data_IF_160246510005
#
_entry.id   IF_160246510005
#
_cell.length_a   1.000
_cell.length_b   1.000
_cell.length_c   1.000
_cell.angle_alpha   90.00
_cell.angle_beta   90.00
_cell.angle_gamma   90.00
#
_symmetry.space_group_name_H-M   'P 1'
#
loop_
_entity.id
_entity.type
_entity.pdbx_description
1 polymer ?
#
# COMPACT_ATOMS: atom_id res chain seq x y z
N UNK A 1 11.45 -35.85 3.59
CA UNK A 1 10.08 -34.69 3.54
C UNK A 1 10.25 -33.61 4.53
N UNK A 2 10.90 -32.59 3.59
CA UNK A 2 11.16 -31.06 4.14
C UNK A 2 9.60 -30.24 3.77
N UNK A 3 9.73 -29.40 4.86
CA UNK A 3 8.13 -28.87 5.06
C UNK A 3 8.62 -27.69 4.16
N UNK A 4 8.45 -27.06 3.52
CA UNK A 4 8.52 -25.91 2.09
C UNK A 4 7.53 -24.70 2.63
N UNK A 5 8.01 -24.13 3.53
CA UNK A 5 6.92 -22.45 4.18
C UNK A 5 6.81 -21.66 2.95
N UNK A 6 5.39 -21.93 2.78
CA UNK A 6 4.57 -21.00 1.08
C UNK A 6 5.14 -19.55 2.05
N UNK A 7 5.69 -18.47 1.73
CA UNK A 7 6.03 -17.34 1.94
C UNK A 7 5.20 -16.46 1.36
N UNK A 8 4.26 -16.07 1.83
CA UNK A 8 3.23 -14.90 1.43
C UNK A 8 4.25 -13.78 0.47
N UNK A 9 4.13 -13.66 -0.46
CA UNK A 9 4.88 -12.73 -1.49
C UNK A 9 4.39 -10.82 -1.45
N UNK A 10 5.05 -10.61 -0.02
CA UNK A 10 4.40 -9.57 0.09
C UNK A 10 5.38 -8.14 -1.46
N UNK A 11 4.22 -8.06 -2.47
CA UNK A 11 4.84 -6.87 -3.49
C UNK A 11 5.04 -5.64 -2.93
N UNK A 12 5.82 -5.39 -2.11
CA UNK A 12 6.31 -4.06 -2.16
C UNK A 12 6.69 -3.71 -2.88
N UNK A 13 6.15 -2.94 -3.68
CA UNK A 13 6.72 -1.49 -4.05
C UNK A 13 7.50 -0.47 -3.22
N UNK A 14 8.51 -1.11 -2.96
CA UNK A 14 9.88 0.06 -2.38
C UNK A 14 9.88 1.14 -3.38
N UNK A 15 8.74 1.67 -4.02
CA UNK A 15 9.35 3.33 -4.60
C UNK A 15 10.31 3.86 -3.27
N UNK A 16 10.89 3.26 -2.94
CA UNK A 16 11.74 4.08 -1.55
C UNK A 16 12.25 2.64 -0.88
N UNK A 17 13.03 1.96 -1.54
CA UNK A 17 13.76 1.44 -1.26
C UNK A 17 13.82 -0.21 -0.29
N UNK A 18 14.74 -1.12 -1.04
CA UNK A 18 15.35 -2.68 -1.22
C UNK A 18 14.12 -3.11 -1.85
N UNK A 19 13.87 -3.28 -3.17
CA UNK A 19 14.47 -4.42 -4.11
C UNK A 19 14.41 -3.11 -5.18
N UNK A 20 16.26 -4.14 -5.47
CA UNK A 20 16.99 -3.28 -6.82
C UNK A 20 16.05 -3.63 -7.98
N UNK A 21 14.86 -2.31 -8.66
CA UNK A 21 14.85 -2.54 -10.10
C UNK A 21 15.86 -1.96 -10.50
N UNK A 22 17.20 -1.63 -11.41
CA UNK A 22 17.96 -0.93 -11.80
C UNK A 22 17.52 0.63 -12.07
N UNK A 23 17.53 1.68 -11.04
CA UNK A 23 16.99 3.15 -11.87
C UNK A 23 18.26 3.54 -12.20
N UNK A 24 18.25 4.50 -13.97
CA UNK A 24 19.64 4.93 -14.25
C UNK A 24 20.82 5.81 -13.06
N UNK A 25 21.45 5.69 -12.92
CA UNK A 25 22.30 6.53 -12.32
C UNK A 25 22.37 8.08 -12.85
N UNK A 26 21.76 9.36 -12.32
CA UNK A 26 21.49 10.61 -12.50
C UNK A 26 20.17 10.85 -12.69
N UNK A 27 19.46 10.15 -12.69
CA UNK A 27 18.12 10.55 -12.39
C UNK A 27 17.99 11.05 -10.53
N UNK A 28 17.98 11.98 -9.78
CA UNK A 28 17.17 12.33 -8.98
C UNK A 28 15.92 12.32 -8.56
N UNK A 29 15.34 11.43 -8.34
CA UNK A 29 14.43 10.28 -8.68
C UNK A 29 13.15 10.51 -7.70
N UNK A 30 12.51 12.10 -7.21
CA UNK A 30 11.72 11.96 -6.98
C UNK A 30 10.52 11.48 -7.92
N UNK A 31 9.84 10.73 -7.63
CA UNK A 31 8.75 9.79 -7.95
C UNK A 31 7.44 10.32 -7.62
N UNK A 32 6.89 11.34 -8.46
CA UNK A 32 5.98 11.66 -8.18
C UNK A 32 4.51 10.64 -8.31
N UNK A 33 3.74 11.07 -7.29
CA UNK A 33 2.32 9.98 -7.49
C UNK A 33 2.00 9.71 -8.79
N UNK A 34 1.84 10.52 -10.14
CA UNK A 34 1.41 10.31 -11.20
C UNK A 34 2.34 9.24 -12.47
N UNK A 35 3.91 9.51 -11.76
CA UNK A 35 4.81 8.39 -11.83
C UNK A 35 4.01 6.90 -12.03
N UNK A 36 4.43 6.92 -10.31
CA UNK A 36 3.73 5.45 -9.51
C UNK A 36 2.84 4.86 -10.16
N UNK A 37 1.66 5.32 -10.30
CA UNK A 37 0.37 5.21 -10.45
C UNK A 37 0.72 4.62 -12.32
N UNK A 38 1.18 4.97 -13.32
CA UNK A 38 1.15 4.62 -14.73
C UNK A 38 1.94 3.47 -14.50
N UNK A 39 2.87 3.13 -13.44
CA UNK A 39 3.76 2.08 -13.24
C UNK A 39 3.34 1.11 -12.75
N UNK A 40 2.23 1.15 -11.76
CA UNK A 40 1.30 -0.02 -11.15
C UNK A 40 0.54 -1.00 -12.07
N UNK A 41 0.34 -1.33 -13.54
CA UNK A 41 0.01 -2.25 -13.96
C UNK A 41 1.19 -2.71 -14.64
N UNK A 42 2.45 -2.05 -15.11
CA UNK A 42 3.45 -2.76 -15.26
C UNK A 42 4.28 -3.63 -14.47
N UNK A 43 3.85 -3.32 -13.23
CA UNK A 43 4.15 -4.24 -12.00
C UNK A 43 3.30 -5.05 -11.83
N UNK A 44 2.33 -5.13 -12.07
CA UNK A 44 1.28 -6.05 -11.70
C UNK A 44 1.53 -7.21 -12.90
N UNK A 45 1.79 -7.00 -13.83
CA UNK A 45 2.07 -7.74 -15.25
C UNK A 45 3.31 -8.47 -15.53
N UNK A 46 4.45 -8.01 -14.59
CA UNK A 46 5.36 -8.28 -14.16
C UNK A 46 5.29 -9.58 -12.78
N UNK A 47 4.75 -9.21 -12.21
CA UNK A 47 4.11 -10.22 -10.85
C UNK A 47 3.42 -11.57 -11.65
N UNK A 48 2.68 -11.31 -12.08
CA UNK A 48 1.78 -12.23 -13.09
C UNK A 48 2.38 -13.36 -13.43
N UNK A 49 4.05 -12.83 -13.79
CA UNK A 49 5.01 -13.87 -14.88
C UNK A 49 5.74 -15.09 -13.96
N UNK A 50 5.84 -14.26 -12.40
CA UNK A 50 6.54 -14.90 -11.83
C UNK A 50 6.49 -16.49 -10.95
N UNK A 51 6.59 -17.32 -11.47
CA UNK A 51 5.51 -18.87 -10.88
C UNK A 51 6.33 -19.21 -9.30
N UNK A 52 6.81 -18.22 -8.36
CA UNK A 52 7.32 -18.56 -7.13
C UNK A 52 6.27 -17.68 -6.27
N UNK A 53 5.61 -16.52 -6.75
CA UNK A 53 4.14 -15.54 -6.40
C UNK A 53 2.74 -16.43 -6.28
N UNK A 54 2.36 -16.72 -5.27
CA UNK A 54 1.32 -17.20 -5.14
C UNK A 54 -0.03 -15.62 -5.48
N UNK A 55 -0.80 -16.25 -6.96
CA UNK A 55 -1.43 -14.94 -7.84
C UNK A 55 -2.34 -14.74 -6.86
N UNK A 56 -3.00 -15.16 -5.76
CA UNK A 56 -4.19 -15.47 -5.28
C UNK A 56 -3.76 -14.39 -4.12
N UNK A 57 -2.51 -14.30 -3.57
CA UNK A 57 -2.58 -13.51 -2.20
C UNK A 57 -1.48 -12.49 -2.41
N UNK A 58 -1.81 -11.34 -3.59
CA UNK A 58 -1.04 -10.34 -4.11
C UNK A 58 -2.01 -9.26 -2.95
N UNK A 59 -1.28 -8.03 -2.85
CA UNK A 59 -1.50 -7.19 -2.30
C UNK A 59 -0.47 -5.65 -2.67
N UNK A 60 -1.34 -4.55 -3.00
CA UNK A 60 -0.68 -3.13 -3.06
C UNK A 60 -0.64 -2.54 -1.70
N UNK A 61 0.65 -1.80 -1.66
CA UNK A 61 1.41 -1.00 -0.74
C UNK A 61 2.29 0.24 -1.03
N UNK A 62 1.71 1.34 -0.66
CA UNK A 62 2.43 2.12 -0.63
C UNK A 62 2.69 3.34 0.77
N UNK A 63 3.61 4.07 0.01
CA UNK A 63 4.14 4.71 1.55
C UNK A 63 4.35 6.44 1.00
N UNK A 64 3.74 7.28 1.65
CA UNK A 64 3.65 9.01 1.34
C UNK A 64 2.87 8.93 -0.62
N UNK A 65 4.38 9.55 -1.39
CA UNK A 65 3.30 9.77 -2.62
C UNK A 65 3.29 8.58 -3.08
N UNK A 66 3.65 7.57 -2.67
CA UNK A 66 3.03 6.38 -3.47
C UNK A 66 1.95 5.52 -2.57
N UNK A 67 1.91 6.09 -1.60
CA UNK A 67 0.49 6.11 -0.51
C UNK A 67 -0.78 6.63 -1.49
N UNK A 68 -0.26 7.78 -2.25
CA UNK A 68 -1.66 8.63 -2.79
C UNK A 68 -1.72 8.04 -4.31
N UNK A 69 -1.28 7.19 -4.95
CA UNK A 69 -0.62 6.59 -5.99
C UNK A 69 -1.51 5.01 -5.76
N UNK A 70 -0.76 4.82 -4.89
CA UNK A 70 -1.98 3.04 -4.87
C UNK A 70 -3.37 3.48 -4.33
N UNK A 71 -3.55 4.28 -3.52
CA UNK A 71 -5.17 4.75 -3.42
C UNK A 71 -5.95 5.58 -4.43
N UNK A 72 -5.21 6.02 -5.65
CA UNK A 72 -6.04 6.92 -6.57
C UNK A 72 -6.06 5.50 -7.78
N UNK A 73 -5.22 4.22 -7.48
CA UNK A 73 -5.50 3.29 -8.44
C UNK A 73 -7.07 2.47 -8.24
N UNK A 74 -7.45 2.34 -9.12
CA UNK A 74 -8.65 1.13 -9.11
C UNK A 74 -8.59 0.18 -8.84
N UNK A 75 -7.14 -0.29 -8.00
CA UNK A 75 -6.96 -2.16 -8.03
C UNK A 75 -7.32 -2.88 -8.90
N UNK A 76 -7.02 -2.90 -9.88
CA UNK A 76 -7.26 -4.50 -10.98
C UNK A 76 -6.50 -5.57 -10.86
N UNK A 77 -6.60 -6.13 -9.47
CA UNK A 77 -6.48 -7.77 -9.28
C UNK A 77 -6.02 -7.85 -8.06
N UNK A 78 -5.62 -6.92 -6.88
CA UNK A 78 -4.97 -7.12 -5.60
C UNK A 78 -5.96 -7.55 -4.61
N UNK A 79 -5.44 -7.99 -3.95
CA UNK A 79 -6.44 -8.51 -2.53
C UNK A 79 -6.90 -7.58 -1.61
N UNK A 80 -5.80 -6.39 -1.60
CA UNK A 80 -6.27 -5.15 -0.52
C UNK A 80 -5.19 -4.42 -1.16
N UNK A 81 -5.54 -3.20 -0.16
CA UNK A 81 -4.62 -1.83 -0.57
C UNK A 81 -4.21 -1.23 0.97
N UNK A 82 -2.54 -0.67 0.71
CA UNK A 82 -2.52 -0.57 2.28
C UNK A 82 -1.83 0.92 2.17
N UNK A 83 -2.02 1.90 2.41
CA UNK A 83 -1.81 3.44 2.31
C UNK A 83 -0.88 3.70 3.77
N UNK A 84 0.02 4.27 3.68
CA UNK A 84 0.76 4.40 4.70
C UNK A 84 1.74 5.91 4.39
N UNK A 85 1.39 6.62 5.46
CA UNK A 85 2.03 8.17 5.68
C UNK A 85 1.75 8.43 4.41
N UNK A 86 0.44 8.70 4.36
CA UNK A 86 -0.23 9.32 2.84
C UNK A 86 -1.92 9.36 3.36
N UNK A 87 -2.48 10.51 2.71
CA UNK A 87 -3.74 10.71 3.11
C UNK A 87 -4.47 10.14 1.42
N UNK A 88 -5.77 10.08 1.26
CA UNK A 88 -6.23 9.60 0.29
C UNK A 88 -6.94 11.39 -0.65
N UNK A 89 -6.31 12.12 -0.60
CA UNK A 89 -6.29 13.34 -1.26
C UNK A 89 -6.63 13.18 -2.52
N UNK A 90 -6.57 12.45 -3.61
CA UNK A 90 -6.73 12.24 -4.52
C UNK A 90 -7.72 10.80 -4.94
N UNK A 91 -7.96 10.88 -4.00
CA UNK A 91 -9.42 9.60 -3.92
C UNK A 91 -9.36 8.32 -3.26
N UNK A 92 -9.91 7.65 -3.40
CA UNK A 92 -10.19 5.95 -2.73
C UNK A 92 -10.78 5.26 -3.83
N UNK A 93 -10.16 4.83 -4.54
CA UNK A 93 -10.95 4.28 -6.16
C UNK A 93 -10.45 2.27 -6.09
N UNK A 94 -10.06 1.91 -5.28
CA UNK A 94 -9.74 0.64 -4.83
C UNK A 94 -11.71 0.33 -5.42
N UNK A 95 -11.99 -0.95 -5.64
CA UNK A 95 -13.33 -1.53 -5.99
C UNK A 95 -14.08 -1.84 -4.76
N UNK A 96 -15.53 -2.22 -4.94
CA UNK A 96 -16.37 -1.95 -3.47
C UNK A 96 -15.88 -3.44 -3.00
N UNK A 97 -15.65 -4.19 -1.77
CA UNK A 97 -15.53 -5.02 -1.34
C UNK A 97 -13.94 -5.39 -0.90
N UNK A 98 -13.22 -4.33 -2.26
CA UNK A 98 -11.23 -5.17 -1.82
C UNK A 98 -11.53 -4.08 -0.29
N UNK A 99 -10.25 -4.90 1.08
CA UNK A 99 -10.03 -3.87 1.50
C UNK A 99 -8.96 -3.14 2.01
N UNK A 100 -9.55 -2.41 2.85
CA UNK A 100 -8.02 -1.23 2.64
C UNK A 100 -7.91 -0.69 4.04
N UNK A 101 -6.12 -1.01 3.86
CA UNK A 101 -5.65 -0.33 5.98
C UNK A 101 -4.76 1.15 5.12
N UNK A 102 -5.46 2.30 5.96
CA UNK A 102 -4.67 3.46 6.25
C UNK A 102 -4.00 3.46 7.79
N UNK A 103 -2.62 3.79 7.43
CA UNK A 103 -2.00 3.74 8.32
C UNK A 103 -1.13 5.52 8.52
N UNK A 104 -1.14 6.27 9.44
CA UNK A 104 -0.61 7.66 9.28
C UNK A 104 -0.63 8.30 11.08
N UNK A 105 0.58 9.22 10.57
CA UNK A 105 0.49 9.85 12.45
C UNK A 105 -0.33 11.30 11.93
N UNK A 106 -1.02 11.65 13.26
CA UNK A 106 -1.74 12.90 13.50
C UNK A 106 -1.70 13.89 13.38
N UNK A 107 0.07 14.45 13.05
CA UNK A 107 1.04 15.75 13.12
C UNK A 107 2.13 15.29 11.85
N UNK A 108 1.68 14.15 11.16
CA UNK A 108 2.64 14.34 10.03
C UNK A 108 3.13 15.92 9.36
N UNK A 109 4.21 16.21 9.37
CA UNK A 109 4.46 17.38 8.82
C UNK A 109 4.23 17.27 7.23
N UNK A 110 4.32 16.29 6.77
CA UNK A 110 3.59 16.12 4.77
C UNK A 110 2.00 15.84 4.87
N UNK A 111 1.39 16.16 5.64
CA UNK A 111 0.66 16.15 5.51
C UNK A 111 0.03 17.44 5.02
N UNK A 112 -1.10 17.38 4.19
CA UNK A 112 -1.56 18.46 3.86
C UNK A 112 -2.71 18.97 4.61
N UNK A 113 -2.61 19.76 5.07
CA UNK A 113 -3.96 20.44 6.46
C UNK A 113 -4.88 20.60 5.17
N UNK A 114 -5.26 21.06 3.88
CA UNK A 114 -5.93 21.21 3.68
C UNK A 114 -7.06 20.43 2.75
N UNK A 115 -6.47 19.07 2.35
CA UNK A 115 -6.71 17.85 2.31
C UNK A 115 -7.48 17.87 3.16
N UNK A 116 -8.74 18.04 3.89
CA UNK A 116 -9.66 17.42 4.98
C UNK A 116 -10.05 16.05 5.24
N UNK A 117 -9.99 14.95 3.87
CA UNK A 117 -10.33 13.90 4.50
C UNK A 117 -9.22 12.99 4.03
N UNK A 118 -8.79 12.23 5.43
CA UNK A 118 -8.28 11.10 5.91
C UNK A 118 -8.92 9.94 5.24
N UNK A 119 -8.21 8.73 4.71
CA UNK A 119 -8.40 7.85 4.25
C UNK A 119 -9.80 6.76 4.81
N UNK A 120 -9.77 7.21 6.10
CA UNK A 120 -11.37 7.17 6.82
C UNK A 120 -12.63 7.69 6.45
N UNK A 121 -12.33 8.92 6.18
CA UNK A 121 -13.32 9.85 5.61
C UNK A 121 -13.60 9.02 4.30
N UNK A 122 -13.13 9.51 3.39
CA UNK A 122 -13.44 8.74 2.24
C UNK A 122 -14.14 6.93 2.30
N UNK A 123 -13.78 6.29 3.57
CA UNK A 123 -14.68 4.71 3.85
C UNK A 123 -15.69 5.60 4.16
N UNK A 124 -16.31 6.32 4.93
CA UNK A 124 -17.62 6.68 5.31
C UNK A 124 -18.25 7.34 4.52
N UNK A 125 -17.47 8.31 3.60
CA UNK A 125 -18.15 8.80 2.11
C UNK A 125 -19.10 7.54 1.53
N UNK A 126 -17.85 7.15 0.87
CA UNK A 126 -18.50 5.81 -0.10
C UNK A 126 -19.02 4.73 0.68
N UNK A 127 -18.95 4.11 2.06
CA UNK A 127 -19.64 3.25 2.54
C UNK A 127 -18.75 2.04 2.35
N UNK A 128 -17.34 2.54 2.13
CA UNK A 128 -16.56 1.07 2.29
C UNK A 128 -15.74 0.71 3.40
N UNK A 129 -16.10 -0.38 3.89
CA UNK A 129 -14.85 -1.02 4.87
C UNK A 129 -13.45 -0.33 4.98
N UNK A 130 -12.83 0.58 5.14
CA UNK A 130 -11.47 1.17 5.34
C UNK A 130 -11.27 0.85 6.98
N UNK A 131 -9.91 -0.01 7.08
CA UNK A 131 -9.30 -0.27 8.36
C UNK A 131 -8.80 1.75 8.55
N UNK A 132 -8.60 2.28 9.47
CA UNK A 132 -8.25 3.27 9.76
C UNK A 132 -7.39 3.06 10.99
N UNK A 133 -5.80 3.67 10.91
CA UNK A 133 -5.25 4.04 12.15
C UNK A 133 -4.47 5.35 12.12
N UNK A 134 -4.67 6.21 13.27
CA UNK A 134 -4.52 7.17 13.58
C UNK A 134 -3.20 7.04 14.46
N UNK A 135 -1.77 7.32 14.28
CA UNK A 135 -0.85 7.26 15.19
C UNK A 135 -0.48 8.56 15.81
N UNK A 136 -0.43 8.84 17.44
CA UNK A 136 0.07 9.50 17.70
C UNK A 136 1.52 10.33 17.61
N UNK A 137 1.84 11.55 17.58
CA UNK A 137 2.99 12.23 16.81
C UNK A 137 3.00 12.81 15.45
N UNK A 138 4.22 13.06 15.14
CA UNK A 138 4.59 13.74 13.90
C UNK A 138 5.31 12.72 12.95
N UNK A 139 5.08 11.72 12.87
CA UNK A 139 6.25 10.63 12.40
C UNK A 139 5.19 10.62 10.33
N UNK A 140 6.22 10.89 10.03
CA UNK A 140 5.92 10.76 8.49
C UNK A 140 6.24 9.29 8.02
N UNK A 141 7.64 8.54 8.82
CA UNK A 141 7.53 6.67 8.46
C UNK A 141 7.19 6.05 9.50
N UNK A 142 6.09 5.55 9.27
CA UNK A 142 5.85 4.29 10.14
C UNK A 142 6.32 3.21 10.98
N UNK A 143 7.66 2.36 9.32
CA UNK A 143 8.09 1.61 9.33
C UNK A 143 8.80 1.07 10.86
N UNK A 144 9.46 2.03 11.65
CA UNK A 144 10.19 1.61 12.38
C UNK A 144 8.85 1.63 13.83
N UNK A 145 7.79 1.68 13.58
CA UNK A 145 6.59 1.35 14.96
C UNK A 145 5.89 -0.02 14.33
N UNK A 146 6.16 -0.38 15.72
CA UNK A 146 6.02 -1.79 15.75
C UNK A 146 4.18 -2.00 15.54
N UNK A 147 3.58 -1.63 16.12
CA UNK A 147 1.98 -1.26 16.18
C UNK A 147 2.00 -1.39 14.87
N UNK A 148 2.28 -0.46 14.29
CA UNK A 148 2.16 0.19 12.64
C UNK A 148 2.39 -1.33 11.46
N UNK A 149 3.51 -2.20 12.09
CA UNK A 149 4.02 -3.19 11.68
C UNK A 149 2.86 -4.26 12.49
N UNK A 150 2.46 -4.03 13.20
CA UNK A 150 1.74 -5.52 13.44
C UNK A 150 -0.16 -5.67 12.42
N UNK A 151 -0.26 -4.23 12.27
CA UNK A 151 -1.58 -3.97 11.42
C UNK A 151 -1.41 -4.05 10.40
N UNK A 152 -0.55 -4.24 9.99
CA UNK A 152 -0.04 -4.34 8.51
C UNK A 152 0.34 -6.33 7.95
N UNK A 153 0.70 -6.42 9.10
CA UNK A 153 1.03 -8.47 9.25
C UNK A 153 -0.89 -8.80 9.88
N UNK A 154 -1.41 -8.29 10.30
CA UNK A 154 -2.85 -8.75 10.22
C UNK A 154 -3.88 -8.57 9.23
N UNK A 155 -3.64 -7.65 8.98
CA UNK A 155 -4.34 -6.89 7.57
C UNK A 155 -4.25 -8.13 6.65
N UNK A 156 -3.04 -8.17 6.13
CA UNK A 156 -2.03 -9.13 5.27
C UNK A 156 -2.60 -10.90 5.83
N UNK A 157 -2.73 -11.08 6.93
CA UNK A 157 -3.27 -12.85 7.07
C UNK A 157 -4.75 -12.71 7.12
N UNK A 158 -5.26 -11.19 7.42
CA UNK A 158 -6.82 -11.33 7.52
C UNK A 158 -7.39 -11.73 6.59
N UNK A 159 -6.92 -11.32 5.26
CA UNK A 159 -7.21 -11.08 4.03
C UNK A 159 -6.41 -12.04 2.69
N UNK A 160 -5.34 -13.06 3.37
CA UNK A 160 -4.87 -13.92 2.56
C UNK A 160 -5.72 -14.78 2.44
N UNK A 161 -5.61 -15.75 1.06
CA UNK A 161 -6.27 -16.97 1.36
C UNK A 161 -5.03 -17.92 1.36
N UNK A 162 -5.51 -18.89 2.36
CA UNK A 162 -5.05 -20.26 2.81
C UNK A 162 -4.71 -20.70 1.56
N UNK A 163 -2.64 -21.23 1.31
CA UNK A 163 -1.69 -22.47 0.42
C UNK A 163 -3.29 -24.05 0.88
N UNK A 164 -3.44 -23.82 -0.35
CA UNK A 164 -3.89 -25.64 -0.25
C UNK A 164 -2.89 -26.50 0.69
#
# INVERSE_FOLDING_TARGET
MKRGACAAALAALLLGGCAEVQVPEGAGAEITWERAYVMLPVAADRLRGLAWVDQRNVFLMGHSQGGAAVAAYPNRGFNGVIVSGSTCQYGLNAPEGTPVLSVYSESDPWRNKRSARGCGEWGTVYQRPVEFHLFPGNAHNLAGNEKARGLIRDFLRKHSIPSR
#
